data_IF_243862484924
#
_entry.id   IF_243862484924
#
_cell.length_a   1.000
_cell.length_b   1.000
_cell.length_c   1.000
_cell.angle_alpha   90.00
_cell.angle_beta   90.00
_cell.angle_gamma   90.00
#
_symmetry.space_group_name_H-M   'P 1'
#
loop_
_entity.id
_entity.type
_entity.pdbx_description
1 polymer ?
#
# COMPACT_ATOMS: atom_id res chain seq x y z
N UNK A 1 8.29 -2.74 32.68
CA UNK A 1 9.53 -2.70 33.27
C UNK A 1 10.02 -4.54 33.45
N UNK A 2 9.12 -5.54 34.21
CA UNK A 2 9.64 -6.57 34.32
C UNK A 2 10.41 -7.50 33.14
N UNK A 3 9.27 -7.39 32.07
CA UNK A 3 10.24 -7.77 30.65
C UNK A 3 11.01 -7.58 30.24
N UNK A 4 11.62 -6.31 30.15
CA UNK A 4 12.78 -5.84 29.46
C UNK A 4 13.83 -5.73 30.53
N UNK A 5 13.62 -6.30 31.70
CA UNK A 5 14.67 -6.95 32.89
C UNK A 5 15.14 -8.16 32.19
N UNK A 6 14.17 -9.23 31.74
CA UNK A 6 14.38 -10.40 31.98
C UNK A 6 15.02 -10.44 30.11
N UNK A 7 14.89 -9.43 29.45
CA UNK A 7 15.36 -9.77 27.86
C UNK A 7 16.67 -9.33 27.96
N UNK A 8 17.23 -8.60 29.09
CA UNK A 8 18.61 -8.14 28.65
C UNK A 8 19.51 -9.20 29.98
N UNK A 9 19.07 -9.48 30.95
CA UNK A 9 19.40 -10.16 31.78
C UNK A 9 19.57 -11.67 31.41
N UNK A 10 18.42 -11.99 30.16
CA UNK A 10 19.04 -13.58 29.47
C UNK A 10 19.57 -13.11 28.57
N UNK A 11 20.10 -12.28 28.04
CA UNK A 11 21.37 -11.65 26.79
C UNK A 11 20.40 -11.97 25.96
N UNK A 12 19.05 -12.30 25.49
CA UNK A 12 17.80 -11.99 24.71
C UNK A 12 17.74 -10.60 23.55
N UNK A 13 18.62 -9.94 23.43
CA UNK A 13 18.37 -8.50 22.84
C UNK A 13 18.90 -9.12 21.48
N UNK A 14 19.76 -9.77 20.97
CA UNK A 14 20.32 -9.69 19.65
C UNK A 14 18.44 -10.54 19.12
N UNK A 15 18.34 -11.45 19.56
CA UNK A 15 17.65 -12.62 19.14
C UNK A 15 15.91 -11.96 19.01
N UNK A 16 15.73 -10.73 20.28
CA UNK A 16 14.86 -9.82 19.90
C UNK A 16 14.84 -8.93 18.26
N UNK A 17 16.31 -8.33 18.75
CA UNK A 17 16.65 -7.66 17.10
C UNK A 17 16.36 -8.13 15.92
N UNK A 18 16.78 -9.30 16.01
CA UNK A 18 16.87 -10.47 14.82
C UNK A 18 15.26 -10.35 14.09
N UNK A 19 14.37 -10.35 15.26
CA UNK A 19 12.66 -10.70 14.77
C UNK A 19 11.83 -9.16 14.61
N UNK A 20 12.36 -8.25 15.16
CA UNK A 20 12.19 -7.01 15.02
C UNK A 20 12.49 -5.69 14.26
N UNK A 21 14.19 -5.79 13.87
CA UNK A 21 14.77 -5.04 12.65
C UNK A 21 13.89 -5.41 10.88
N UNK A 22 13.67 -7.00 10.87
CA UNK A 22 12.85 -7.12 9.44
C UNK A 22 11.50 -6.21 9.42
N UNK A 23 10.82 -6.62 10.13
CA UNK A 23 9.58 -5.99 10.17
C UNK A 23 9.75 -4.22 9.93
N UNK A 24 10.98 -3.31 10.74
CA UNK A 24 11.06 -2.07 10.61
C UNK A 24 11.24 -2.06 9.39
N UNK A 25 11.78 -2.72 8.52
CA UNK A 25 12.51 -2.53 7.27
C UNK A 25 11.48 -3.04 6.06
N UNK A 26 10.15 -3.38 6.19
CA UNK A 26 9.10 -3.77 5.52
C UNK A 26 8.52 -2.64 6.16
N UNK A 27 7.40 -2.48 7.46
CA UNK A 27 6.52 -1.47 7.59
C UNK A 27 6.69 -0.12 8.11
N UNK A 28 7.98 -0.55 8.95
CA UNK A 28 8.30 1.09 9.83
C UNK A 28 8.74 0.52 11.15
N UNK A 29 9.27 1.68 11.85
CA UNK A 29 9.23 1.56 13.50
C UNK A 29 7.94 1.32 14.28
N UNK A 30 8.77 1.23 15.16
CA UNK A 30 7.58 1.11 16.44
C UNK A 30 7.21 2.71 16.75
N UNK A 31 6.05 2.94 16.86
CA UNK A 31 4.89 4.27 17.23
C UNK A 31 5.60 4.11 18.94
N UNK A 32 5.36 3.09 19.53
CA UNK A 32 5.27 3.30 20.91
C UNK A 32 6.80 3.17 21.52
N UNK A 33 7.34 3.02 22.63
CA UNK A 33 8.48 2.96 23.51
C UNK A 33 8.79 1.50 22.74
N UNK A 34 10.47 1.33 22.59
CA UNK A 34 11.05 -0.26 22.47
C UNK A 34 11.46 -0.32 23.84
N UNK A 35 12.21 -1.51 23.80
CA UNK A 35 12.50 -2.13 25.39
C UNK A 35 14.07 -1.10 25.36
N UNK A 36 14.71 -1.04 24.89
CA UNK A 36 15.94 -0.18 24.39
C UNK A 36 16.12 0.85 25.18
N UNK A 37 14.60 1.85 24.44
CA UNK A 37 14.09 3.25 25.22
C UNK A 37 13.99 2.96 27.15
N UNK A 38 13.29 2.15 27.15
CA UNK A 38 12.14 1.78 28.29
C UNK A 38 13.50 1.38 28.91
N UNK A 39 14.80 0.86 28.69
CA UNK A 39 15.55 0.15 29.17
C UNK A 39 16.44 1.21 29.90
N UNK A 40 16.87 2.60 28.86
CA UNK A 40 17.65 3.47 29.37
C UNK A 40 17.02 4.33 30.49
N UNK A 41 15.83 4.66 30.45
CA UNK A 41 14.84 5.16 31.25
C UNK A 41 14.77 4.51 33.02
N UNK A 42 14.93 3.21 32.59
CA UNK A 42 15.17 1.83 33.86
C UNK A 42 16.52 2.37 34.53
N UNK A 43 18.08 2.77 33.86
CA UNK A 43 18.92 2.53 34.29
C UNK A 43 19.46 3.49 34.68
N UNK A 44 18.53 5.02 34.43
CA UNK A 44 19.14 6.36 35.09
C UNK A 44 18.03 6.48 36.44
N UNK A 45 17.60 5.51 36.41
CA UNK A 45 16.12 5.62 38.15
C UNK A 45 16.70 4.37 38.87
N UNK A 46 16.73 3.36 38.64
CA UNK A 46 17.56 2.19 39.11
C UNK A 46 18.55 1.60 39.14
N UNK A 47 19.51 2.14 38.35
CA UNK A 47 20.62 1.55 38.08
C UNK A 47 21.04 0.46 36.88
N UNK A 48 22.30 0.14 36.32
CA UNK A 48 22.40 -0.35 35.28
C UNK A 48 22.14 -1.84 35.71
N UNK A 49 22.48 -2.49 37.07
CA UNK A 49 22.14 -3.77 37.75
C UNK A 49 21.41 -3.87 38.76
N UNK A 50 20.27 -3.43 38.46
CA UNK A 50 19.14 -3.13 39.16
C UNK A 50 18.57 -4.81 39.99
N UNK A 51 18.54 -4.96 40.44
CA UNK A 51 17.61 -5.94 41.34
C UNK A 51 16.16 -6.40 40.94
N UNK A 52 15.01 -7.44 41.55
CA UNK A 52 13.89 -6.83 41.97
C UNK A 52 13.55 -6.06 42.81
N UNK A 53 14.55 -6.10 43.91
CA UNK A 53 14.12 -5.56 45.15
C UNK A 53 13.99 -3.88 44.87
N UNK A 54 15.35 -3.79 43.89
CA UNK A 54 15.23 -2.30 43.74
C UNK A 54 13.77 -1.68 42.90
N UNK A 55 13.42 -2.67 42.56
CA UNK A 55 11.85 -1.90 41.64
C UNK A 55 11.04 -1.78 42.53
N UNK A 56 10.86 -2.40 43.55
CA UNK A 56 10.12 -2.37 45.05
C UNK A 56 10.28 -1.35 45.80
N UNK A 57 11.04 -0.01 45.30
CA UNK A 57 11.46 0.84 46.14
C UNK A 57 10.32 1.90 45.59
N UNK A 58 9.26 2.86 46.68
CA UNK A 58 8.70 3.62 46.04
C UNK A 58 8.67 4.57 45.26
N UNK A 59 9.79 5.46 46.08
CA UNK A 59 10.01 6.59 45.49
C UNK A 59 10.59 6.35 44.26
N UNK A 60 11.88 5.32 44.32
CA UNK A 60 12.47 4.94 42.75
C UNK A 60 11.29 4.69 41.45
N UNK A 61 10.71 3.94 41.75
CA UNK A 61 9.23 3.71 40.83
C UNK A 61 8.57 4.63 40.63
N UNK A 62 8.11 5.83 41.98
CA UNK A 62 8.13 7.34 41.27
C UNK A 62 8.55 7.82 40.31
N UNK A 63 10.23 7.80 40.60
CA UNK A 63 10.78 8.50 39.80
C UNK A 63 10.88 8.51 38.18
N UNK A 64 10.83 6.49 38.40
CA UNK A 64 10.76 6.04 37.08
C UNK A 64 9.30 6.16 36.19
N UNK A 65 8.42 6.49 36.91
CA UNK A 65 6.93 7.01 36.18
C UNK A 65 7.19 8.24 35.67
N UNK A 66 8.03 9.12 36.71
CA UNK A 66 7.72 10.63 35.94
C UNK A 66 8.82 10.42 34.93
N UNK A 67 10.17 9.74 34.83
CA UNK A 67 10.54 9.92 33.74
C UNK A 67 9.60 9.00 32.64
N UNK A 68 9.59 7.83 32.33
CA UNK A 68 8.81 7.47 31.51
C UNK A 68 7.58 8.29 31.13
N UNK A 69 6.19 9.23 31.64
CA UNK A 69 5.71 9.95 31.50
C UNK A 69 6.58 11.57 30.36
N UNK A 70 7.44 11.33 30.49
CA UNK A 70 8.01 12.23 29.62
C UNK A 70 9.09 11.80 28.92
N UNK A 71 9.01 10.59 28.60
CA UNK A 71 9.34 10.33 27.33
C UNK A 71 8.50 10.64 26.05
N UNK A 72 8.45 10.19 24.77
CA UNK A 72 8.12 10.51 23.88
C UNK A 72 6.43 9.85 23.91
N UNK A 73 5.69 10.63 23.41
CA UNK A 73 3.82 10.14 23.10
C UNK A 73 4.26 8.95 21.68
N UNK A 74 3.26 8.39 21.47
CA UNK A 74 3.12 7.61 19.99
C UNK A 74 2.60 9.06 19.49
N UNK A 75 2.64 9.13 17.68
CA UNK A 75 2.43 9.82 16.72
C UNK A 75 0.88 9.62 15.97
N UNK A 76 0.34 8.62 15.65
CA UNK A 76 -0.89 8.14 15.69
C UNK A 76 -1.54 8.27 16.96
N UNK A 77 -2.56 9.19 17.13
CA UNK A 77 -3.02 9.16 18.32
C UNK A 77 -4.58 9.31 17.98
N UNK A 78 -5.57 8.02 18.68
CA UNK A 78 -6.75 8.05 18.23
C UNK A 78 -7.69 9.60 18.84
N UNK A 79 -8.32 9.91 18.06
CA UNK A 79 -9.48 10.77 18.44
C UNK A 79 -10.97 10.20 19.13
N UNK A 80 -10.85 10.86 20.18
CA UNK A 80 -12.22 10.27 20.92
C UNK A 80 -12.88 11.17 21.04
N UNK A 81 -14.28 10.58 20.69
CA UNK A 81 -15.54 12.47 20.97
C UNK A 81 -16.04 11.76 22.45
N UNK A 82 -16.15 10.78 22.82
CA UNK A 82 -16.65 10.31 24.10
C UNK A 82 -15.39 9.23 25.00
N UNK A 83 -15.15 9.88 26.21
CA UNK A 83 -14.50 8.77 27.07
C UNK A 83 -15.69 9.07 28.00
N UNK A 84 -16.89 7.51 27.66
CA UNK A 84 -17.60 6.70 28.63
C UNK A 84 -17.37 6.36 29.82
N UNK A 85 -17.96 6.77 31.16
CA UNK A 85 -17.24 6.08 32.34
C UNK A 85 -17.78 4.59 32.22
N UNK A 86 -16.68 3.96 32.89
CA UNK A 86 -17.10 2.19 33.02
C UNK A 86 -16.37 1.41 31.51
N UNK A 87 -15.70 2.45 30.34
CA UNK A 87 -15.00 1.25 29.65
C UNK A 87 -13.33 1.29 30.55
N UNK A 88 -12.87 0.51 30.54
CA UNK A 88 -11.24 0.38 31.34
C UNK A 88 -10.37 1.87 30.07
N UNK A 89 -9.99 2.65 31.12
CA UNK A 89 -9.06 4.19 30.29
C UNK A 89 -8.02 3.60 29.59
N UNK A 90 -8.84 3.60 27.97
CA UNK A 90 -8.18 2.95 26.91
C UNK A 90 -7.15 4.59 27.18
N UNK A 91 -5.48 3.93 27.35
CA UNK A 91 -4.97 4.70 28.09
C UNK A 91 -5.04 6.16 26.72
N UNK A 92 -4.85 7.39 27.26
CA UNK A 92 -5.04 8.39 26.93
C UNK A 92 -3.85 8.43 25.96
N UNK A 93 -4.61 8.57 24.13
CA UNK A 93 -3.73 8.50 23.10
C UNK A 93 -2.24 9.64 23.25
N UNK A 94 -2.93 10.67 24.13
CA UNK A 94 -1.18 11.39 24.46
C UNK A 94 -0.40 11.18 25.31
N UNK A 95 -0.43 10.00 26.15
CA UNK A 95 0.94 9.39 27.14
C UNK A 95 1.83 8.72 26.53
N UNK A 96 3.04 8.20 26.95
CA UNK A 96 4.22 7.51 26.45
C UNK A 96 3.01 5.94 26.53
N UNK A 97 3.67 4.90 25.71
CA UNK A 97 3.48 3.78 26.12
C UNK A 97 4.34 3.01 25.55
N UNK A 98 4.41 1.99 25.62
CA UNK A 98 5.96 0.52 25.56
C UNK A 98 4.85 -0.74 25.23
N UNK A 99 5.52 -1.01 24.52
CA UNK A 99 4.96 -2.25 23.48
C UNK A 99 5.98 -3.16 23.31
N UNK A 100 6.98 -4.20 23.60
CA UNK A 100 7.40 -5.19 23.33
C UNK A 100 7.40 -5.10 22.12
N UNK A 101 6.42 -5.52 21.40
CA UNK A 101 6.36 -5.59 19.79
C UNK A 101 5.50 -4.03 19.35
N UNK A 102 5.89 -3.06 19.67
CA UNK A 102 4.46 -1.97 19.52
C UNK A 102 4.07 -2.32 18.03
N UNK A 103 2.96 -1.20 17.76
CA UNK A 103 2.42 -1.04 16.68
C UNK A 103 3.36 -0.28 15.41
N UNK A 104 3.11 -0.14 14.35
CA UNK A 104 4.19 0.22 13.75
C UNK A 104 3.82 1.84 12.96
N UNK A 105 4.12 2.98 13.05
CA UNK A 105 4.20 4.09 12.28
C UNK A 105 4.29 3.54 10.87
N UNK A 106 2.90 4.22 10.54
CA UNK A 106 2.73 4.58 8.88
C UNK A 106 2.38 6.14 8.58
N UNK A 107 3.05 6.43 7.87
CA UNK A 107 2.70 7.48 7.72
C UNK A 107 1.31 8.04 6.77
N UNK A 108 0.40 7.48 6.19
CA UNK A 108 -0.73 7.24 5.63
C UNK A 108 -1.85 7.18 6.63
N UNK A 109 -1.91 6.40 7.99
CA UNK A 109 -2.60 6.81 9.18
C UNK A 109 -2.54 7.99 9.68
N UNK A 110 -1.39 8.30 10.11
CA UNK A 110 -1.16 10.06 10.31
C UNK A 110 -2.18 11.09 9.80
N UNK A 111 -2.19 10.77 8.31
CA UNK A 111 -1.97 11.72 7.37
C UNK A 111 -4.17 11.43 7.47
N UNK A 112 -4.62 9.68 7.35
CA UNK A 112 -6.53 9.82 7.80
C UNK A 112 -6.52 10.35 9.45
N UNK A 113 -5.53 9.88 10.08
CA UNK A 113 -5.98 10.49 11.59
C UNK A 113 -5.96 11.83 11.57
N UNK A 114 -5.13 12.90 11.19
CA UNK A 114 -5.21 14.09 11.34
C UNK A 114 -6.05 14.92 10.38
N UNK A 115 -6.39 13.83 9.21
CA UNK A 115 -7.58 14.63 8.21
C UNK A 115 -9.41 14.01 8.85
N UNK A 116 -9.22 13.69 9.59
CA UNK A 116 -10.77 13.07 10.25
C UNK A 116 -10.55 13.52 11.55
N UNK A 117 -12.04 14.18 11.87
CA UNK A 117 -12.39 15.06 13.01
C UNK A 117 -13.53 14.36 13.36
N UNK A 118 -13.91 13.82 14.49
CA UNK A 118 -14.80 12.90 14.92
C UNK A 118 -16.18 13.60 14.78
N UNK A 119 -16.36 14.94 14.84
CA UNK A 119 -17.60 15.60 14.97
C UNK A 119 -18.23 16.09 13.79
N UNK A 120 -17.04 16.46 13.09
CA UNK A 120 -17.81 17.19 11.50
C UNK A 120 -17.38 15.68 10.64
N UNK A 121 -16.21 15.30 10.37
CA UNK A 121 -15.69 14.43 9.54
C UNK A 121 -15.03 13.19 9.83
N UNK A 122 -16.08 12.42 10.56
CA UNK A 122 -15.58 11.06 11.31
C UNK A 122 -14.46 10.03 10.54
N UNK A 123 -15.26 10.20 8.99
CA UNK A 123 -14.34 9.38 8.29
C UNK A 123 -13.61 9.64 7.22
N UNK A 124 -12.13 10.12 6.74
CA UNK A 124 -11.50 10.46 5.65
C UNK A 124 -11.62 9.48 4.64
N UNK A 125 -10.70 9.65 3.57
CA UNK A 125 -11.00 9.20 2.20
C UNK A 125 -9.43 8.54 1.90
N UNK A 126 -9.39 7.95 0.90
CA UNK A 126 -7.98 7.38 0.24
C UNK A 126 -7.11 8.35 -0.23
N UNK A 127 -7.95 9.29 -0.92
CA UNK A 127 -7.84 10.72 -1.83
C UNK A 127 -6.88 11.23 -1.14
N UNK A 128 -7.52 11.62 0.21
CA UNK A 128 -6.94 12.43 1.39
C UNK A 128 -5.11 11.75 1.48
N UNK A 129 -4.78 11.02 1.54
CA UNK A 129 -3.50 10.49 0.94
C UNK A 129 -2.71 11.17 0.28
N UNK A 130 -3.59 10.57 -1.22
CA UNK A 130 -3.07 10.78 -2.57
C UNK A 130 -2.57 12.51 -2.99
N UNK A 131 -3.69 13.28 -1.90
CA UNK A 131 -3.70 14.35 -2.08
C UNK A 131 -2.33 14.95 -1.15
N UNK A 132 -2.20 14.38 -0.26
CA UNK A 132 -0.83 15.41 0.57
C UNK A 132 0.49 14.35 0.36
N UNK A 133 0.18 13.45 -0.74
CA UNK A 133 1.55 12.87 -1.53
C UNK A 133 1.81 13.98 -2.42
N UNK A 134 0.57 14.74 -2.55
CA UNK A 134 1.02 15.68 -3.76
C UNK A 134 0.08 15.83 -5.13
N UNK A 135 -0.94 15.15 -5.09
CA UNK A 135 -1.80 14.99 -6.22
C UNK A 135 -2.68 16.06 -6.33
N UNK A 136 -2.38 17.10 -7.45
CA UNK A 136 -3.17 18.02 -7.52
C UNK A 136 -5.05 17.65 -7.97
N UNK A 137 -5.01 16.21 -8.68
CA UNK A 137 -6.38 15.47 -9.23
C UNK A 137 -6.88 14.87 -8.22
N UNK A 138 -6.19 14.72 -6.66
CA UNK A 138 -7.06 14.52 -5.65
C UNK A 138 -7.63 15.22 -4.93
N UNK A 139 -7.27 16.68 -4.80
CA UNK A 139 -7.40 17.82 -3.60
C UNK A 139 -8.50 18.52 -4.45
N UNK A 140 -8.52 18.21 -6.21
CA UNK A 140 -9.72 18.34 -6.98
C UNK A 140 -10.62 17.59 -6.95
N UNK A 141 -11.08 16.45 -6.48
CA UNK A 141 -12.05 15.37 -6.53
C UNK A 141 -12.13 15.76 -4.86
N UNK A 142 -11.54 15.85 -4.15
CA UNK A 142 -12.05 16.37 -2.65
C UNK A 142 -12.41 17.46 -2.45
N UNK A 143 -12.47 18.23 -3.00
CA UNK A 143 -13.19 19.84 -2.81
C UNK A 143 -14.00 20.15 -3.80
N UNK A 144 -13.72 19.59 -5.12
CA UNK A 144 -14.88 19.88 -6.27
C UNK A 144 -16.03 18.63 -6.27
N UNK A 145 -15.66 17.31 -6.16
CA UNK A 145 -16.76 16.16 -6.38
C UNK A 145 -17.03 16.07 -4.87
N UNK A 146 -16.33 15.77 -3.55
CA UNK A 146 -17.11 15.50 -2.30
C UNK A 146 -17.31 16.53 -1.55
N UNK A 147 -16.61 17.74 -2.09
CA UNK A 147 -17.29 19.34 -1.01
C UNK A 147 -16.56 18.55 0.37
N UNK A 148 -15.24 18.19 0.91
CA UNK A 148 -14.81 18.02 1.81
C UNK A 148 -14.30 19.54 2.33
N UNK A 149 -14.31 20.57 2.09
CA UNK A 149 -13.89 21.87 2.52
C UNK A 149 -15.47 22.31 3.43
N UNK A 150 -16.55 22.06 2.66
CA UNK A 150 -17.79 22.37 3.11
C UNK A 150 -18.16 21.33 4.52
N UNK A 151 -17.45 20.13 4.84
CA UNK A 151 -17.98 19.33 6.17
C UNK A 151 -16.54 19.80 7.07
N UNK A 152 -16.10 20.26 6.94
CA UNK A 152 -15.02 20.94 8.11
C UNK A 152 -14.27 21.91 7.88
N UNK A 153 -14.53 23.05 8.39
CA UNK A 153 -13.72 24.51 7.82
C UNK A 153 -12.06 24.47 7.77
N UNK A 154 -11.63 23.99 8.99
CA UNK A 154 -9.97 23.39 9.02
C UNK A 154 -9.67 22.27 8.18
N UNK A 155 -10.53 21.82 7.31
CA UNK A 155 -9.55 20.66 6.93
C UNK A 155 -8.91 20.77 5.82
N UNK A 156 -8.80 22.12 5.15
CA UNK A 156 -8.11 23.06 4.36
C UNK A 156 -6.59 23.05 4.45
N UNK A 157 -6.96 23.91 5.51
CA UNK A 157 -5.70 24.34 6.27
C UNK A 157 -5.10 23.24 6.93
N UNK A 158 -5.37 21.93 7.60
CA UNK A 158 -4.66 20.91 7.94
C UNK A 158 -4.44 20.48 6.76
N UNK A 159 -4.96 20.08 5.90
CA UNK A 159 -4.14 19.22 4.92
C UNK A 159 -3.22 19.96 4.20
N UNK A 160 -3.35 21.28 4.07
CA UNK A 160 -2.46 22.27 3.47
C UNK A 160 -1.07 21.91 4.27
N UNK A 161 -1.22 21.99 5.70
CA UNK A 161 -0.13 21.54 6.52
C UNK A 161 0.85 20.30 6.79
N UNK A 162 -0.18 19.31 6.42
CA UNK A 162 0.51 18.47 6.05
C UNK A 162 1.32 17.79 4.74
N UNK A 163 0.43 18.76 3.48
CA UNK A 163 1.39 19.06 1.88
C UNK A 163 2.40 19.34 2.26
N UNK A 164 2.60 19.96 3.23
CA UNK A 164 4.13 20.96 3.69
C UNK A 164 5.47 20.04 4.09
N UNK A 165 4.39 19.85 5.57
CA UNK A 165 5.24 18.90 6.04
C UNK A 165 6.00 17.55 5.62
N UNK A 166 4.87 16.81 4.45
CA UNK A 166 5.40 15.92 3.68
C UNK A 166 6.31 16.16 2.33
N UNK A 167 6.05 17.52 1.92
CA UNK A 167 6.99 18.08 1.11
C UNK A 167 8.54 18.52 1.39
N UNK A 168 8.55 18.45 2.52
CA UNK A 168 10.03 18.85 3.18
C UNK A 168 11.08 17.78 3.46
N UNK A 169 9.70 16.64 3.74
CA UNK A 169 10.57 15.11 3.98
C UNK A 169 12.12 14.97 3.02
N UNK A 170 13.04 14.55 3.73
CA UNK A 170 14.10 14.19 2.92
C UNK A 170 14.39 13.05 2.07
N UNK A 171 15.02 13.17 1.00
CA UNK A 171 14.80 11.68 0.67
C UNK A 171 15.69 10.76 0.59
N UNK A 172 15.62 10.33 1.88
CA UNK A 172 16.46 9.33 2.79
C UNK A 172 15.34 8.72 3.74
N UNK A 173 14.64 9.64 4.21
CA UNK A 173 12.90 9.55 4.43
C UNK A 173 12.35 8.45 3.39
N UNK A 174 11.96 8.94 2.42
CA UNK A 174 11.51 8.20 1.61
C UNK A 174 11.97 6.68 1.01
N UNK A 175 13.14 6.60 1.08
CA UNK A 175 13.69 5.47 0.99
C UNK A 175 14.11 4.73 2.37
N UNK A 176 13.49 5.10 3.40
CA UNK A 176 14.20 4.43 4.96
C UNK A 176 13.68 3.03 4.87
N UNK A 177 13.06 2.15 4.46
CA UNK A 177 11.84 1.08 4.37
C UNK A 177 10.84 0.39 3.05
N UNK A 178 10.63 -0.11 3.23
CA UNK A 178 9.97 -0.61 1.79
C UNK A 178 8.38 -0.01 1.74
N UNK A 179 7.51 0.37 2.87
CA UNK A 179 6.34 1.28 3.21
C UNK A 179 6.16 2.49 3.18
N UNK A 180 7.47 3.52 3.01
CA UNK A 180 8.22 4.80 2.40
C UNK A 180 8.45 4.91 1.10
N UNK A 181 8.98 3.64 0.78
CA UNK A 181 9.33 3.17 -0.76
C UNK A 181 8.45 3.67 -1.49
N UNK A 182 7.34 2.53 -1.42
CA UNK A 182 6.41 1.92 -1.94
C UNK A 182 5.68 3.34 -1.79
N UNK A 183 5.43 4.40 -1.33
CA UNK A 183 4.31 5.82 -1.24
C UNK A 183 5.30 6.15 -1.48
N UNK A 184 6.66 6.21 -1.81
CA UNK A 184 7.52 7.03 -2.86
C UNK A 184 7.22 6.66 -4.35
N UNK A 185 7.01 5.52 -4.80
CA UNK A 185 6.54 4.74 -6.18
C UNK A 185 5.48 5.99 -6.40
N UNK A 186 4.22 5.30 -5.73
CA UNK A 186 3.23 6.06 -6.02
C UNK A 186 3.63 7.47 -6.04
N UNK A 187 3.72 8.14 -5.42
CA UNK A 187 4.08 10.18 -5.87
C UNK A 187 3.85 9.92 -7.29
N UNK A 188 5.22 8.73 -7.75
CA UNK A 188 5.26 9.14 -9.30
C UNK A 188 4.65 8.95 -10.29
N UNK A 189 3.35 8.20 -9.92
CA UNK A 189 1.94 8.57 -10.93
C UNK A 189 0.90 8.93 -11.10
N UNK A 190 0.91 9.78 -9.46
CA UNK A 190 -0.16 10.62 -9.49
C UNK A 190 0.26 12.13 -9.70
N UNK A 191 0.83 12.42 -10.31
CA UNK A 191 1.07 13.83 -10.99
C UNK A 191 0.88 13.89 -12.39
N UNK A 192 0.48 15.73 -12.65
CA UNK A 192 -0.32 15.67 -13.97
C UNK A 192 1.70 15.11 -15.30
N UNK A 193 0.64 14.73 -16.32
CA UNK A 193 1.48 14.82 -17.29
C UNK A 193 1.39 16.04 -18.24
N UNK A 194 2.66 16.89 -18.64
CA UNK A 194 2.48 18.22 -19.09
C UNK A 194 3.32 17.70 -20.87
N UNK A 195 4.02 18.66 -21.31
CA UNK A 195 4.76 18.71 -23.10
C UNK A 195 5.75 17.63 -22.65
N UNK A 196 5.53 16.90 -23.89
CA UNK A 196 6.70 15.60 -23.88
C UNK A 196 6.39 13.94 -23.75
N UNK A 197 4.51 14.15 -22.69
CA UNK A 197 4.39 13.29 -22.83
C UNK A 197 3.05 12.66 -23.90
N UNK A 198 2.48 11.42 -24.25
CA UNK A 198 1.77 11.20 -25.28
C UNK A 198 0.57 12.05 -24.84
N UNK A 199 0.08 12.10 -26.33
CA UNK A 199 -1.66 13.22 -25.90
C UNK A 199 -2.57 12.29 -24.68
N UNK A 200 -2.54 10.99 -24.97
CA UNK A 200 -3.33 10.00 -23.64
C UNK A 200 -3.20 10.33 -22.85
N UNK A 201 -2.15 10.94 -22.10
CA UNK A 201 -1.87 11.08 -20.68
C UNK A 201 -1.75 12.46 -19.90
N UNK A 202 -2.37 13.50 -20.88
CA UNK A 202 -2.12 14.98 -20.67
C UNK A 202 -3.30 15.09 -20.17
N UNK A 203 -5.01 14.33 -19.94
CA UNK A 203 -5.84 14.76 -19.96
C UNK A 203 -6.69 13.93 -17.96
N UNK A 204 -7.50 14.80 -17.92
CA UNK A 204 -7.81 14.30 -17.00
C UNK A 204 -8.29 13.11 -16.29
N UNK A 205 -8.67 12.21 -17.32
CA UNK A 205 -9.20 10.22 -17.41
C UNK A 205 -8.13 9.76 -17.27
N UNK A 206 -7.09 10.02 -17.80
CA UNK A 206 -5.45 9.27 -17.20
C UNK A 206 -5.24 9.77 -16.24
N UNK A 207 -5.35 11.01 -15.59
CA UNK A 207 -4.61 11.56 -14.01
C UNK A 207 -5.98 10.67 -12.74
N UNK A 208 -7.09 10.44 -13.32
CA UNK A 208 -8.30 9.46 -13.18
C UNK A 208 -7.77 7.75 -12.72
N UNK A 209 -7.32 7.66 -14.02
CA UNK A 209 -6.90 6.33 -13.81
C UNK A 209 -5.74 5.80 -12.96
N UNK A 210 -4.83 6.93 -12.78
CA UNK A 210 -3.05 6.62 -11.96
C UNK A 210 -3.70 6.88 -10.73
N UNK A 211 -4.70 7.93 -10.37
CA UNK A 211 -5.06 7.67 -9.01
C UNK A 211 -6.08 6.40 -8.42
N UNK A 212 -6.61 6.01 -9.45
CA UNK A 212 -7.13 4.52 -9.30
C UNK A 212 -6.02 3.43 -8.68
N UNK A 213 -5.22 3.56 -9.91
CA UNK A 213 -4.50 2.70 -9.69
C UNK A 213 -3.08 2.58 -8.50
N UNK A 214 -3.05 4.03 -8.46
CA UNK A 214 -2.71 4.66 -6.42
C UNK A 214 -3.21 4.05 -5.85
N UNK A 215 -4.51 4.12 -5.37
CA UNK A 215 -5.78 3.80 -4.44
C UNK A 215 -5.52 2.50 -4.64
N UNK A 216 -5.82 1.89 -5.43
CA UNK A 216 -5.48 0.36 -5.48
C UNK A 216 -4.37 -0.46 -4.67
N UNK A 217 -3.27 0.30 -5.33
CA UNK A 217 -1.95 -0.59 -4.83
C UNK A 217 -1.87 0.34 -3.34
N UNK A 218 -2.27 1.03 -3.02
CA UNK A 218 -2.40 1.74 -1.55
C UNK A 218 -2.80 0.74 -0.48
N UNK A 219 -4.64 0.07 -1.21
CA UNK A 219 -5.08 -0.71 -0.64
C UNK A 219 -4.18 -1.74 -0.61
N UNK A 220 -3.46 -2.43 -1.48
CA UNK A 220 -2.37 -3.90 -1.36
C UNK A 220 -1.60 -3.32 -0.16
N UNK A 221 -1.03 -2.08 -0.32
CA UNK A 221 -0.01 -1.92 0.95
C UNK A 221 -0.52 -1.68 2.45
N UNK A 222 -1.55 -1.19 2.29
CA UNK A 222 -2.39 -1.44 3.45
C UNK A 222 -3.23 -2.86 3.62
N UNK A 223 -3.09 -3.78 3.14
CA UNK A 223 -3.43 -4.47 3.44
C UNK A 223 -2.37 -5.85 3.87
N UNK A 224 -1.41 -5.88 2.86
CA UNK A 224 0.15 -6.68 3.35
C UNK A 224 0.62 -6.38 4.40
N UNK A 225 0.39 -5.01 5.31
CA UNK A 225 0.43 -4.77 6.09
C UNK A 225 -0.14 -4.78 7.83
N UNK A 226 -1.29 -4.69 7.49
CA UNK A 226 -2.30 -4.91 8.57
C UNK A 226 -1.91 -6.12 9.41
N UNK A 227 -1.39 -6.98 9.21
CA UNK A 227 -0.66 -8.30 10.25
C UNK A 227 0.17 -8.97 9.52
N UNK A 228 0.86 -8.87 8.51
CA UNK A 228 1.73 -10.16 8.10
C UNK A 228 1.02 -10.79 7.19
N UNK A 229 0.24 -10.43 6.36
CA UNK A 229 -0.65 -11.03 5.54
C UNK A 229 0.01 -11.21 4.02
N UNK A 230 -1.02 -12.21 3.65
CA UNK A 230 -0.41 -13.05 2.25
C UNK A 230 -0.55 -12.17 0.58
N UNK A 231 0.67 -12.75 -0.08
CA UNK A 231 0.72 -11.96 -1.41
C UNK A 231 -0.40 -12.31 -2.65
N UNK A 232 -0.96 -11.60 -3.00
CA UNK A 232 -2.14 -11.64 -4.00
C UNK A 232 -1.64 -11.14 -5.13
N UNK A 233 -1.84 -12.21 -6.63
CA UNK A 233 -1.16 -11.19 -7.76
C UNK A 233 -2.13 -11.60 -8.29
N UNK A 234 -1.73 -11.16 -10.10
CA UNK A 234 -3.11 -11.12 -11.06
C UNK A 234 -2.03 -12.36 -12.11
N UNK A 235 -2.95 -13.54 -12.00
CA UNK A 235 -2.60 -14.51 -13.50
C UNK A 235 -2.93 -13.96 -14.60
N UNK A 236 -1.88 -13.36 -15.42
CA UNK A 236 -2.18 -13.80 -16.99
C UNK A 236 -1.59 -14.75 -17.89
N UNK A 237 -2.71 -15.70 -17.88
CA UNK A 237 -2.38 -17.11 -19.08
C UNK A 237 -1.84 -16.76 -20.15
N UNK A 238 -0.60 -16.94 -20.25
CA UNK A 238 -0.61 -17.09 -21.79
C UNK A 238 -1.60 -18.22 -22.85
N UNK A 239 -2.50 -17.78 -23.36
CA UNK A 239 -3.16 -18.55 -24.01
C UNK A 239 -2.56 -19.41 -24.86
N UNK A 240 -2.31 -20.22 -25.05
CA UNK A 240 -2.10 -21.66 -26.15
C UNK A 240 -2.55 -21.62 -27.24
N UNK A 241 -2.70 -20.75 -28.61
CA UNK A 241 -2.92 -20.72 -29.75
C UNK A 241 -1.86 -20.14 -30.56
N UNK A 242 -2.81 -20.19 -32.20
CA UNK A 242 -1.93 -19.89 -33.64
C UNK A 242 -1.08 -18.74 -32.71
N UNK A 243 -0.29 -18.14 -32.90
CA UNK A 243 0.49 -17.24 -32.63
C UNK A 243 -0.46 -15.64 -33.60
N UNK A 244 -0.76 -15.02 -33.32
CA UNK A 244 -1.58 -13.89 -33.59
C UNK A 244 -0.70 -12.98 -33.99
N UNK A 245 -1.40 -12.40 -35.47
CA UNK A 245 0.04 -11.44 -36.07
C UNK A 245 0.72 -10.88 -35.00
N UNK A 246 2.08 -10.50 -35.22
CA UNK A 246 3.14 -9.46 -34.54
C UNK A 246 2.61 -8.20 -34.22
N UNK A 247 1.33 -8.25 -33.14
CA UNK A 247 1.46 -6.83 -33.01
C UNK A 247 2.34 -5.69 -32.07
N UNK A 248 2.80 -4.86 -32.33
CA UNK A 248 3.25 -4.32 -31.29
C UNK A 248 2.58 -3.55 -30.40
N UNK A 249 3.62 -3.47 -29.09
CA UNK A 249 3.17 -3.79 -27.77
C UNK A 249 3.60 -1.98 -27.83
N UNK A 250 3.26 -1.07 -26.65
CA UNK A 250 3.71 -0.33 -25.85
C UNK A 250 4.12 -0.39 -24.79
N UNK A 251 4.83 0.13 -23.71
CA UNK A 251 5.02 0.37 -22.36
C UNK A 251 4.84 1.81 -21.39
N UNK A 252 3.35 1.70 -20.37
CA UNK A 252 3.29 2.58 -20.04
C UNK A 252 4.73 3.83 -19.93
N UNK A 253 4.44 5.16 -20.39
CA UNK A 253 5.68 6.01 -20.23
C UNK A 253 5.98 6.32 -19.48
N UNK A 254 6.25 5.71 -17.82
CA UNK A 254 6.38 6.57 -16.66
C UNK A 254 7.95 5.87 -16.44
N UNK A 255 8.87 6.14 -17.22
CA UNK A 255 10.20 5.81 -16.67
C UNK A 255 10.41 5.80 -14.83
N UNK A 256 9.94 6.82 -14.64
CA UNK A 256 10.26 7.33 -13.18
C UNK A 256 9.89 6.27 -12.26
N UNK A 257 8.87 5.82 -12.55
CA UNK A 257 7.95 4.85 -11.98
C UNK A 257 8.93 3.29 -12.05
N UNK A 258 9.40 2.82 -12.92
CA UNK A 258 10.13 1.93 -12.91
C UNK A 258 11.48 2.22 -12.15
N UNK A 259 12.21 3.02 -12.23
CA UNK A 259 13.81 3.57 -11.81
C UNK A 259 12.87 3.70 -10.39
N UNK A 260 11.76 3.98 -9.61
CA UNK A 260 11.83 3.97 -8.11
C UNK A 260 11.29 2.67 -7.49
N UNK A 261 10.69 1.76 -8.22
CA UNK A 261 10.16 -0.07 -8.11
C UNK A 261 12.08 -0.47 -7.97
N UNK A 262 12.85 -0.01 -9.12
CA UNK A 262 14.20 -1.26 -8.85
C UNK A 262 14.64 -0.40 -7.65
N UNK A 263 15.05 0.46 -7.62
CA UNK A 263 15.48 0.82 -6.17
C UNK A 263 14.88 0.08 -5.18
N UNK A 264 13.34 0.52 -4.89
CA UNK A 264 12.87 -0.46 -3.89
C UNK A 264 13.33 -2.39 -3.79
N UNK A 265 13.79 -2.71 -4.94
CA UNK A 265 14.27 -4.31 -4.98
C UNK A 265 16.18 -3.85 -4.53
N UNK A 266 16.46 -3.20 -5.63
CA UNK A 266 17.53 -3.10 -4.47
C UNK A 266 17.94 -2.89 -3.15
N UNK A 267 16.93 -2.01 -2.82
CA UNK A 267 16.68 -1.70 -1.25
C UNK A 267 16.86 -3.06 -0.29
N UNK A 268 15.53 -3.99 -0.76
CA UNK A 268 15.26 -4.84 -0.04
C UNK A 268 16.94 -5.96 -0.21
N UNK A 269 17.39 -6.16 -1.28
CA UNK A 269 18.83 -6.87 -0.64
C UNK A 269 19.50 -6.44 -0.22
N UNK A 270 19.98 -5.38 -0.22
CA UNK A 270 20.74 -4.40 1.06
C UNK A 270 20.33 -4.60 2.10
N UNK A 271 18.63 -4.89 2.43
CA UNK A 271 18.58 -4.58 3.73
C UNK A 271 18.63 -6.15 4.59
N UNK A 272 18.21 -6.99 3.68
CA UNK A 272 18.41 -8.62 4.13
C UNK A 272 19.65 -9.40 4.09
N UNK A 273 20.47 -8.91 3.13
CA UNK A 273 21.63 -10.04 2.89
C UNK A 273 22.44 -9.80 3.87
N UNK A 274 22.82 -8.54 5.01
CA UNK A 274 24.06 -8.61 6.08
C UNK A 274 23.19 -9.41 7.41
N UNK A 275 22.06 -9.75 7.55
CA UNK A 275 21.28 -10.46 8.75
C UNK A 275 20.99 -11.82 7.96
N UNK A 276 21.42 -12.46 6.97
CA UNK A 276 21.19 -14.02 6.75
C UNK A 276 20.03 -14.09 6.01
N UNK A 277 18.66 -12.64 5.93
CA UNK A 277 17.62 -13.18 5.24
C UNK A 277 17.44 -13.50 3.74
N UNK A 278 18.83 -13.47 3.39
CA UNK A 278 18.69 -13.39 1.50
C UNK A 278 19.49 -14.89 1.10
N UNK A 279 18.31 -15.67 0.79
CA UNK A 279 19.05 -16.76 -0.15
C UNK A 279 19.39 -16.52 -1.59
N UNK A 280 19.99 -17.28 -1.91
CA UNK A 280 20.35 -17.42 -3.23
C UNK A 280 19.20 -17.44 -4.22
N UNK A 281 18.62 -18.08 -4.15
CA UNK A 281 17.10 -18.94 -4.91
C UNK A 281 16.37 -17.30 -4.88
N UNK A 282 15.99 -16.21 -3.63
CA UNK A 282 15.42 -15.29 -3.59
C UNK A 282 16.84 -13.88 -4.27
N UNK A 283 17.46 -14.58 -4.09
CA UNK A 283 18.43 -13.03 -4.77
C UNK A 283 18.57 -13.54 -5.99
N UNK A 284 18.47 -14.65 -6.64
CA UNK A 284 18.26 -14.84 -8.33
C UNK A 284 17.11 -14.21 -8.84
N UNK A 285 15.91 -14.11 -8.26
CA UNK A 285 14.62 -14.20 -8.23
C UNK A 285 14.21 -12.40 -8.46
N UNK A 286 15.30 -11.63 -7.16
CA UNK A 286 15.33 -9.86 -7.37
C UNK A 286 16.18 -9.65 -8.22
N UNK A 287 17.18 -10.55 -9.10
CA UNK A 287 18.10 -10.40 -10.13
C UNK A 287 17.34 -10.60 -11.35
N UNK A 288 15.88 -11.43 -11.96
CA UNK A 288 15.06 -11.56 -12.95
C UNK A 288 14.31 -9.74 -12.55
N UNK A 289 13.56 -10.09 -11.60
CA UNK A 289 12.94 -8.46 -11.41
C UNK A 289 13.79 -7.16 -11.81
N UNK A 290 15.23 -7.16 -11.58
CA UNK A 290 15.47 -5.95 -11.57
C UNK A 290 15.94 -5.30 -13.00
N UNK A 291 15.67 -6.70 -13.89
CA UNK A 291 16.30 -6.86 -15.11
C UNK A 291 14.99 -6.54 -15.93
N UNK A 292 13.73 -7.05 -15.55
CA UNK A 292 12.81 -6.69 -16.03
C UNK A 292 12.51 -5.25 -15.59
N UNK A 293 12.50 -4.46 -14.70
CA UNK A 293 12.26 -3.47 -14.30
C UNK A 293 13.32 -2.23 -15.03
N UNK A 294 14.45 -2.55 -15.47
CA UNK A 294 15.17 -2.06 -15.92
C UNK A 294 14.92 -1.82 -17.74
N UNK A 295 13.98 -3.13 -17.78
CA UNK A 295 13.67 -3.54 -19.53
C UNK A 295 12.49 -2.28 -19.64
N UNK A 296 11.83 -2.07 -18.67
CA UNK A 296 10.65 -1.33 -18.70
C UNK A 296 11.06 0.09 -18.71
N UNK A 297 11.85 0.26 -17.73
CA UNK A 297 12.41 1.96 -17.84
C UNK A 297 13.13 2.18 -19.18
N UNK A 298 13.97 0.90 -19.72
CA UNK A 298 14.46 1.77 -21.07
C UNK A 298 13.56 1.91 -22.24
N UNK A 299 12.71 0.60 -22.06
CA UNK A 299 12.11 1.17 -23.17
C UNK A 299 10.91 2.46 -22.96
N UNK A 300 10.28 2.22 -21.81
CA UNK A 300 9.61 3.61 -21.72
C UNK A 300 10.22 5.24 -21.64
N UNK A 301 11.47 4.54 -21.80
CA UNK A 301 12.24 6.24 -22.27
C UNK A 301 12.06 6.21 -23.34
N UNK A 302 13.13 5.22 -24.66
CA UNK A 302 12.91 5.01 -25.94
C UNK A 302 12.19 5.37 -26.27
N UNK A 303 10.33 4.93 -25.84
CA UNK A 303 9.35 5.47 -26.19
C UNK A 303 9.00 7.07 -26.51
N UNK A 304 9.29 7.43 -25.05
CA UNK A 304 9.21 8.99 -25.24
C UNK A 304 9.99 10.06 -25.57
N UNK A 305 10.74 9.44 -25.85
CA UNK A 305 12.08 9.80 -27.12
C UNK A 305 12.12 10.15 -28.33
N UNK A 306 10.74 9.06 -28.45
CA UNK A 306 10.37 9.00 -29.98
C UNK A 306 11.36 7.81 -31.16
N UNK A 307 11.99 7.22 -30.15
CA UNK A 307 12.93 6.03 -30.49
C UNK A 307 12.60 4.72 -31.15
N UNK A 308 12.82 4.66 -31.78
CA UNK A 308 12.52 3.10 -32.87
C UNK A 308 12.78 2.28 -31.72
N UNK A 309 11.74 1.19 -30.99
CA UNK A 309 12.29 -0.03 -30.50
C UNK A 309 12.83 -1.03 -31.39
N UNK A 310 13.68 -2.48 -31.12
CA UNK A 310 14.43 -3.15 -31.78
C UNK A 310 13.33 -4.25 -32.11
N UNK A 311 13.75 -5.33 -32.53
CA UNK A 311 12.22 -6.25 -32.51
C UNK A 311 12.75 -7.18 -31.70
N UNK A 312 13.57 -7.66 -30.93
CA UNK A 312 13.81 -8.56 -30.04
C UNK A 312 13.21 -7.49 -28.26
N UNK A 313 12.98 -6.03 -28.55
CA UNK A 313 12.40 -5.51 -27.82
C UNK A 313 11.02 -5.44 -27.52
N UNK A 314 10.28 -5.77 -28.82
CA UNK A 314 8.61 -6.01 -29.35
C UNK A 314 8.93 -6.97 -28.29
N UNK A 315 9.37 -8.52 -28.85
CA UNK A 315 9.00 -9.93 -28.27
C UNK A 315 9.19 -9.89 -26.97
N UNK A 316 10.03 -8.48 -26.21
CA UNK A 316 9.92 -9.26 -24.61
C UNK A 316 8.73 -8.48 -23.90
N UNK A 317 8.31 -7.44 -24.47
CA UNK A 317 6.80 -6.46 -24.08
C UNK A 317 5.88 -7.85 -24.37
N UNK A 318 5.94 -8.75 -25.50
CA UNK A 318 4.71 -9.52 -25.76
C UNK A 318 4.84 -10.70 -24.65
N UNK A 319 5.85 -10.60 -23.97
CA UNK A 319 6.37 -11.94 -23.32
C UNK A 319 6.28 -10.92 -21.64
N UNK A 320 5.73 -10.14 -21.51
CA UNK A 320 6.08 -9.34 -20.14
C UNK A 320 4.99 -10.10 -18.93
N UNK A 321 3.50 -10.33 -19.50
CA UNK A 321 2.80 -11.28 -18.67
C UNK A 321 3.44 -12.45 -18.17
N UNK A 322 4.10 -13.35 -19.19
CA UNK A 322 4.95 -14.90 -18.67
C UNK A 322 5.99 -14.27 -17.68
N UNK A 323 6.62 -13.23 -17.83
CA UNK A 323 7.81 -13.15 -16.75
C UNK A 323 7.18 -12.63 -15.23
N UNK A 324 6.20 -11.68 -15.01
CA UNK A 324 5.54 -11.48 -14.42
C UNK A 324 4.91 -12.97 -13.39
N UNK A 325 4.42 -13.74 -14.38
CA UNK A 325 3.65 -14.48 -14.13
C UNK A 325 4.91 -15.71 -13.32
N UNK A 326 5.25 -15.82 -13.55
CA UNK A 326 7.02 -16.85 -13.40
C UNK A 326 7.39 -16.31 -12.19
N UNK A 327 7.87 -14.88 -12.10
CA UNK A 327 8.33 -14.47 -11.03
C UNK A 327 7.60 -14.83 -10.09
N UNK A 328 6.18 -14.51 -9.75
CA UNK A 328 5.16 -14.79 -8.85
C UNK A 328 4.61 -15.76 -8.49
N UNK A 329 4.42 -16.87 -9.12
CA UNK A 329 4.11 -17.98 -9.37
C UNK A 329 5.42 -18.68 -8.14
N UNK A 330 6.65 -18.51 -8.24
CA UNK A 330 8.02 -18.78 -7.44
C UNK A 330 7.89 -18.09 -6.43
N UNK A 331 7.34 -17.08 -6.38
CA UNK A 331 7.51 -16.02 -4.87
C UNK A 331 6.19 -16.75 -4.16
N UNK A 332 4.88 -16.82 -4.31
CA UNK A 332 3.99 -17.53 -3.95
C UNK A 332 4.21 -19.05 -3.15
N UNK A 333 5.04 -20.11 -4.00
CA UNK A 333 5.31 -21.46 -3.76
C UNK A 333 6.37 -21.47 -3.25
N UNK A 334 7.14 -20.53 -3.27
CA UNK A 334 8.43 -20.87 -2.96
C UNK A 334 9.21 -21.89 -3.87
N UNK A 335 9.00 -21.53 -4.82
CA UNK A 335 9.86 -22.50 -5.97
C UNK A 335 8.90 -23.82 -5.84
N UNK A 336 8.22 -24.48 -5.60
CA UNK A 336 7.03 -25.48 -5.26
C UNK A 336 6.08 -25.96 -6.83
N UNK A 337 5.34 -24.64 -6.51
CA UNK A 337 4.42 -25.00 -7.82
C UNK A 337 4.81 -24.51 -9.29
N UNK A 338 4.31 -25.50 -9.76
CA UNK A 338 4.58 -25.27 -11.52
C UNK A 338 3.31 -24.45 -12.36
N UNK A 339 2.27 -24.53 -11.63
CA UNK A 339 0.86 -24.09 -11.65
C UNK A 339 0.16 -23.22 -11.16
N UNK A 340 -0.86 -21.73 -11.34
CA UNK A 340 -1.53 -21.56 -10.22
C UNK A 340 -2.79 -22.43 -9.79
N UNK A 341 -2.74 -23.20 -10.36
CA UNK A 341 -3.89 -24.29 -9.38
C UNK A 341 -3.51 -25.11 -8.30
N UNK A 342 -1.81 -25.25 -7.94
CA UNK A 342 -1.28 -25.88 -7.07
C UNK A 342 -1.03 -24.74 -6.26
N UNK A 343 -1.41 -23.71 -6.29
CA UNK A 343 -1.15 -22.55 -4.94
C UNK A 343 -2.61 -22.94 -3.83
N UNK A 344 -2.34 -22.97 -2.75
CA UNK A 344 -3.08 -23.23 -1.45
C UNK A 344 -2.82 -21.94 -0.53
N UNK A 345 -3.82 -21.90 -0.22
CA UNK A 345 -5.35 -21.78 -0.32
C UNK A 345 -5.76 -20.75 -1.43
N UNK A 346 -7.10 -21.35 -1.97
CA UNK A 346 -7.54 -21.27 -3.34
C UNK A 346 -7.81 -19.44 -3.46
N UNK A 347 -7.98 -18.47 -2.31
CA UNK A 347 -8.13 -17.17 -1.73
C UNK A 347 -6.76 -16.70 -2.43
N UNK A 348 -5.45 -17.21 -2.42
CA UNK A 348 -4.50 -16.89 -2.67
C UNK A 348 -4.28 -16.83 -4.08
N UNK A 349 -5.43 -17.41 -5.10
CA UNK A 349 -4.79 -16.90 -6.57
C UNK A 349 -5.48 -15.87 -7.14
N UNK A 350 -6.61 -15.26 -6.04
CA UNK A 350 -7.66 -13.78 -6.60
C UNK A 350 -6.27 -12.68 -6.20
N UNK A 351 -6.72 -11.94 -7.11
CA UNK A 351 -5.93 -10.64 -6.80
C UNK A 351 -6.46 -9.94 -6.17
N UNK A 352 -7.70 -9.68 -5.77
CA UNK A 352 -8.85 -9.26 -4.69
C UNK A 352 -8.67 -9.63 -3.46
N UNK A 353 -8.29 -8.14 -2.79
CA UNK A 353 -7.91 -8.37 -1.28
C UNK A 353 -8.55 -6.79 -1.03
N UNK A 354 -9.01 -6.97 0.52
CA UNK A 354 -9.24 -5.96 0.98
C UNK A 354 -8.90 -5.60 2.34
N UNK A 355 -8.70 -4.36 2.61
CA UNK A 355 -8.52 -3.63 4.41
C UNK A 355 -9.21 -2.38 4.84
N UNK A 356 -8.77 -2.60 6.06
CA UNK A 356 -10.13 -1.74 6.86
C UNK A 356 -8.82 -0.70 7.37
N UNK A 357 -8.90 0.34 6.93
CA UNK A 357 -7.76 1.50 6.73
C UNK A 357 -7.91 2.55 8.32
N UNK A 358 -8.93 2.40 8.50
CA UNK A 358 -10.14 3.72 9.37
C UNK A 358 -11.37 3.04 9.75
N UNK A 359 -11.13 3.29 11.73
CA UNK A 359 -12.60 3.67 11.98
C UNK A 359 -12.96 4.48 12.79
N UNK A 360 -14.34 4.49 12.80
CA UNK A 360 -14.76 5.87 13.71
C UNK A 360 -15.94 5.38 14.55
N UNK A 361 -15.92 5.98 15.27
CA UNK A 361 -17.39 5.51 16.32
C UNK A 361 -18.13 6.81 16.61
N UNK A 362 -19.47 6.82 16.12
CA UNK A 362 -20.23 7.81 16.38
C UNK A 362 -21.55 7.38 17.01
N UNK A 363 -21.89 7.62 17.75
CA UNK A 363 -23.07 7.33 18.75
C UNK A 363 -23.69 8.21 18.85
N UNK A 364 -23.56 9.53 18.37
CA UNK A 364 -24.86 10.45 18.21
C UNK A 364 -25.83 9.99 17.53
N UNK A 365 -27.10 10.54 17.97
CA UNK A 365 -28.60 10.43 17.09
C UNK A 365 -27.96 10.74 15.58
N UNK A 366 -29.05 9.46 14.67
CA UNK A 366 -28.30 9.61 13.69
C UNK A 366 -26.94 9.50 12.87
N UNK A 367 -26.41 9.03 13.78
CA UNK A 367 -24.71 9.25 13.50
C UNK A 367 -24.47 8.30 12.56
N UNK A 368 -23.15 8.20 12.12
CA UNK A 368 -22.73 6.98 11.20
C UNK A 368 -22.91 5.68 11.78
N UNK A 369 -22.54 5.96 13.41
CA UNK A 369 -22.40 4.56 14.35
C UNK A 369 -21.09 3.84 14.39
N UNK A 370 -21.15 2.43 14.38
CA UNK A 370 -19.64 2.25 14.61
C UNK A 370 -19.20 0.92 13.14
N UNK A 371 -18.50 2.01 12.60
CA UNK A 371 -17.91 1.72 11.40
C UNK A 371 -16.58 1.73 10.89
N UNK A 372 -16.13 0.88 10.15
CA UNK A 372 -14.52 1.39 9.38
C UNK A 372 -14.91 1.12 8.33
N UNK A 373 -14.00 1.96 7.74
CA UNK A 373 -13.14 2.07 6.35
C UNK A 373 -12.92 1.03 5.80
N UNK A 374 -13.30 0.11 4.44
CA UNK A 374 -13.30 -0.35 3.75
C UNK A 374 -12.00 -0.11 2.50
N UNK A 375 -11.32 0.03 1.86
CA UNK A 375 -10.21 0.20 1.04
C UNK A 375 -10.29 -1.49 0.22
N UNK A 376 -10.78 -1.64 -0.97
CA UNK A 376 -10.81 -3.09 -1.67
C UNK A 376 -10.09 -2.64 -3.18
N UNK A 377 -9.29 -3.77 -3.76
CA UNK A 377 -9.31 -4.19 -4.55
C UNK A 377 -10.36 -5.27 -5.55
N UNK A 378 -10.54 -5.37 -6.42
CA UNK A 378 -11.28 -6.61 -7.55
C UNK A 378 -10.54 -7.03 -8.46
N UNK A 379 -11.45 -7.62 -9.29
CA UNK A 379 -11.08 -8.14 -10.46
C UNK A 379 -10.39 -6.99 -11.12
N UNK A 380 -9.22 -6.90 -12.42
CA UNK A 380 -8.67 -6.41 -13.39
C UNK A 380 -9.89 -5.65 -14.26
N UNK A 381 -9.90 -4.42 -14.30
CA UNK A 381 -10.54 -3.63 -15.61
C UNK A 381 -9.80 -3.82 -16.75
N UNK A 382 -10.23 -3.63 -17.64
CA UNK A 382 -9.39 -3.40 -19.32
C UNK A 382 -9.42 -2.16 -19.56
N UNK A 383 -8.22 -1.74 -20.12
CA UNK A 383 -8.33 -0.09 -20.61
C UNK A 383 -7.90 -0.74 -22.30
N UNK A 384 -8.38 0.04 -22.77
CA UNK A 384 -8.16 0.46 -24.51
C UNK A 384 -7.19 1.84 -24.79
N UNK A 385 -5.99 2.21 -25.17
CA UNK A 385 -5.29 3.49 -25.18
C UNK A 385 -5.52 3.28 -26.91
N UNK A 386 -4.98 4.42 -27.33
CA UNK A 386 -4.49 5.35 -28.79
C UNK A 386 -2.96 5.15 -28.62
N UNK A 387 -2.07 4.59 -28.88
CA UNK A 387 -1.04 5.15 -28.50
C UNK A 387 -0.43 5.88 -30.01
N UNK A 388 0.93 6.28 -29.99
CA UNK A 388 1.51 6.39 -31.47
C UNK A 388 2.88 5.26 -31.16
N UNK A 389 2.84 4.87 -32.29
CA UNK A 389 4.05 3.82 -32.31
C UNK A 389 4.89 3.91 -33.76
N UNK A 390 6.04 4.42 -34.34
CA UNK A 390 6.47 4.47 -35.27
C UNK A 390 5.65 5.60 -35.96
N UNK A 391 5.02 6.38 -35.68
CA UNK A 391 4.32 7.62 -36.54
C UNK A 391 2.90 7.11 -36.78
N UNK A 392 2.51 6.00 -36.43
CA UNK A 392 1.23 5.47 -36.70
C UNK A 392 0.15 5.04 -35.25
N UNK A 393 -0.93 5.43 -35.41
CA UNK A 393 -2.01 5.21 -34.47
C UNK A 393 -2.25 3.94 -34.44
N UNK A 394 -2.16 2.71 -32.96
CA UNK A 394 -2.08 1.68 -32.37
C UNK A 394 -3.22 1.69 -31.62
N UNK A 395 -4.42 1.37 -32.20
CA UNK A 395 -5.39 0.86 -30.36
C UNK A 395 -4.77 -0.17 -29.98
N UNK A 396 -4.25 0.05 -28.42
CA UNK A 396 -3.61 -1.01 -27.35
C UNK A 396 -4.64 -1.40 -26.52
N UNK A 397 -4.42 -2.47 -26.08
CA UNK A 397 -5.27 -3.36 -24.65
C UNK A 397 -4.87 -3.56 -23.57
N UNK A 398 -5.16 -3.22 -22.47
CA UNK A 398 -4.40 -3.63 -20.95
C UNK A 398 -5.10 -3.86 -19.88
N UNK A 399 -4.58 -4.40 -19.25
CA UNK A 399 -5.01 -4.38 -17.59
C UNK A 399 -4.76 -3.28 -17.09
N UNK A 400 -5.93 -3.01 -16.07
CA UNK A 400 -5.68 -1.87 -14.96
C UNK A 400 -6.47 -2.27 -13.19
N UNK A 401 -6.02 -1.62 -12.63
CA UNK A 401 -6.62 -2.28 -10.81
C UNK A 401 -7.75 -1.35 -11.18
N UNK A 402 -8.77 -2.19 -10.38
CA UNK A 402 -10.39 -1.66 -9.80
C UNK A 402 -10.33 -1.33 -8.61
N UNK A 403 -10.46 -0.07 -7.94
CA UNK A 403 -10.91 -0.16 -6.55
C UNK A 403 -11.89 0.28 -6.01
N UNK A 404 -12.57 0.21 -4.57
CA UNK A 404 -13.59 -0.19 -3.92
C UNK A 404 -13.19 0.81 -2.70
N UNK A 405 -13.72 1.56 -2.03
CA UNK A 405 -13.81 2.73 -1.16
C UNK A 405 -15.30 3.00 -0.58
N UNK A 406 -15.08 1.96 0.62
CA UNK A 406 -17.23 2.36 1.63
C UNK A 406 -16.75 1.76 2.90
N UNK A 407 -17.77 2.00 3.30
CA UNK A 407 -17.97 1.76 5.12
C UNK A 407 -18.56 0.26 4.93
N UNK A 408 -18.16 -0.22 5.92
CA UNK A 408 -19.04 -1.86 6.72
C UNK A 408 -19.08 -1.60 7.85
N UNK A 409 -20.20 -2.10 8.81
CA UNK A 409 -20.40 -2.14 10.27
C UNK A 409 -19.03 -2.77 11.07
N UNK A 410 -18.49 -1.84 11.87
CA UNK A 410 -17.02 -2.60 12.59
C UNK A 410 -16.96 -3.87 13.14
N UNK A 411 -18.46 -4.39 13.43
CA UNK A 411 -18.42 -6.06 13.70
C UNK A 411 -18.41 -6.62 12.60
N UNK A 412 -18.21 -5.80 11.40
CA UNK A 412 -18.79 -6.95 10.49
C UNK A 412 -17.71 -6.87 9.38
N UNK A 413 -16.19 -6.27 9.61
CA UNK A 413 -15.10 -6.10 8.89
C UNK A 413 -14.85 -7.14 8.19
N UNK A 414 -14.53 -6.86 6.99
CA UNK A 414 -14.50 -8.16 5.29
C UNK A 414 -13.18 -8.94 5.65
N UNK A 415 -12.99 -10.02 6.05
CA UNK A 415 -12.11 -10.76 5.31
C UNK A 415 -12.18 -10.67 4.06
N UNK A 416 -10.70 -11.39 3.09
CA UNK A 416 -10.67 -11.34 1.45
C UNK A 416 -11.43 -12.45 1.44
N UNK A 417 -11.79 -14.00 2.08
CA UNK A 417 -12.90 -14.42 1.68
C UNK A 417 -13.63 -14.20 1.00
N UNK A 418 -14.76 -13.48 1.91
CA UNK A 418 -15.40 -12.69 2.00
C UNK A 418 -16.25 -11.42 0.85
N UNK A 419 -14.57 -11.00 0.56
CA UNK A 419 -14.80 -10.10 -0.30
C UNK A 419 -14.56 -10.12 -1.47
N UNK A 420 -13.75 -12.01 -1.83
CA UNK A 420 -13.85 -12.17 -2.88
C UNK A 420 -15.27 -13.21 -3.80
N UNK A 421 -15.75 -13.37 -2.51
CA UNK A 421 -17.24 -14.16 -2.30
C UNK A 421 -18.28 -12.85 -3.24
N UNK A 422 -18.32 -11.56 -2.14
CA UNK A 422 -19.18 -10.55 -2.68
C UNK A 422 -18.81 -10.00 -4.08
N UNK A 423 -17.82 -10.14 -4.77
CA UNK A 423 -17.20 -10.29 -5.99
C UNK A 423 -17.80 -10.96 -7.21
N UNK A 424 -17.55 -12.26 -6.56
CA UNK A 424 -17.93 -13.14 -7.26
C UNK A 424 -19.50 -13.51 -7.20
N UNK A 425 -20.42 -12.94 -6.69
CA UNK A 425 -21.64 -13.29 -6.22
C UNK A 425 -22.10 -11.88 -6.98
N UNK A 426 -21.52 -10.91 -7.71
CA UNK A 426 -21.98 -9.33 -7.99
C UNK A 426 -22.74 -8.60 -6.82
N UNK A 427 -22.44 -9.08 -6.08
CA UNK A 427 -22.92 -7.75 -4.44
C UNK A 427 -21.68 -7.11 -4.24
N UNK A 428 -20.82 -7.23 -4.41
CA UNK A 428 -19.88 -5.92 -4.02
C UNK A 428 -20.18 -4.51 -4.13
N UNK A 429 -20.07 -3.95 -3.52
CA UNK A 429 -20.53 -2.37 -3.14
C UNK A 429 -19.89 -0.93 -4.86
N UNK A 430 -20.39 -0.52 -4.99
CA UNK A 430 -19.97 0.15 -6.39
C UNK A 430 -18.88 1.15 -5.56
N UNK A 431 -17.85 1.48 -6.73
CA UNK A 431 -16.83 1.88 -6.93
C UNK A 431 -16.98 3.51 -6.79
N UNK A 432 -15.83 4.18 -6.00
CA UNK A 432 -16.31 5.58 -5.82
C UNK A 432 -16.58 5.92 -6.98
N UNK A 433 -17.88 7.21 -6.56
CA UNK A 433 -18.60 7.94 -7.66
C UNK A 433 -17.59 8.59 -9.04
N UNK A 434 -16.10 9.32 -8.61
CA UNK A 434 -15.87 9.52 -9.90
C UNK A 434 -14.54 9.00 -10.50
N UNK A 435 -15.14 7.69 -10.54
CA UNK A 435 -14.50 6.84 -11.48
C UNK A 435 -14.90 6.38 -12.55
N UNK A 436 -16.78 7.00 -12.10
CA UNK A 436 -17.18 6.59 -13.69
C UNK A 436 -17.07 8.09 -15.13
N UNK A 437 -15.98 8.92 -14.60
CA UNK A 437 -15.56 9.55 -15.23
C UNK A 437 -14.60 9.58 -16.44
N UNK A 438 -14.02 8.35 -16.43
CA UNK A 438 -12.83 7.78 -17.28
C UNK A 438 -13.60 6.40 -17.51
N UNK A 439 -14.26 5.88 -16.85
CA UNK A 439 -14.35 4.26 -16.85
C UNK A 439 -15.94 4.22 -18.33
N UNK A 440 -15.84 3.53 -19.50
CA UNK A 440 -16.91 3.29 -19.98
C UNK A 440 -17.74 2.33 -19.26
N UNK A 441 -19.15 2.91 -19.80
CA UNK A 441 -20.69 1.70 -18.97
C UNK A 441 -20.06 0.20 -19.64
N UNK A 442 -20.15 -0.54 -18.79
CA UNK A 442 -20.13 -2.09 -19.39
C UNK A 442 -20.79 -2.28 -20.20
N UNK A 443 -20.35 -2.98 -21.57
CA UNK A 443 -20.96 -3.53 -23.07
C UNK A 443 -22.28 -4.31 -21.91
N UNK A 444 -23.46 -3.94 -22.86
CA UNK A 444 -24.76 -5.17 -22.81
C UNK A 444 -23.31 -6.45 -23.46
N UNK A 445 -23.83 -7.74 -22.22
CA UNK A 445 -22.95 -8.83 -22.95
C UNK A 445 -23.94 -9.30 -24.01
N UNK A 446 -23.76 -8.45 -25.25
CA UNK A 446 -23.94 -9.52 -26.48
C UNK A 446 -23.09 -10.85 -26.27
N UNK A 447 -23.18 -12.07 -26.12
CA UNK A 447 -22.72 -13.03 -25.91
C UNK A 447 -22.46 -13.46 -27.45
N UNK A 448 -21.09 -13.25 -27.66
CA UNK A 448 -20.39 -13.50 -28.93
C UNK A 448 -20.07 -15.12 -28.66
N UNK A 449 -20.88 -16.01 -29.03
CA UNK A 449 -21.04 -17.19 -28.82
C UNK A 449 -19.96 -17.31 -30.49
N UNK A 450 -18.66 -17.90 -30.11
CA UNK A 450 -17.60 -18.13 -30.26
C UNK A 450 -18.21 -19.35 -31.37
N UNK A 451 -18.08 -19.27 -32.89
CA UNK A 451 -18.62 -19.97 -33.77
C UNK A 451 -17.75 -21.13 -34.16
N UNK A 452 -18.51 -22.31 -33.73
CA UNK A 452 -17.24 -23.57 -33.75
C UNK A 452 -16.71 -23.70 -34.73
N UNK A 453 -15.54 -24.30 -33.94
CA UNK A 453 -14.19 -23.61 -35.20
C UNK A 453 -14.57 -25.32 -35.84
N UNK A 454 -14.67 -25.61 -37.09
CA UNK A 454 -15.12 -26.93 -37.55
C UNK A 454 -13.45 -27.81 -37.31
N UNK A 455 -14.32 -28.70 -37.07
CA UNK A 455 -13.27 -29.85 -37.25
C UNK A 455 -12.79 -30.38 -38.38
N UNK A 456 -11.49 -30.71 -39.24
CA UNK A 456 -10.66 -31.12 -40.19
C UNK A 456 -9.95 -31.24 -40.61
N UNK A 457 -9.19 -32.37 -40.48
CA UNK A 457 -8.35 -33.58 -40.20
C UNK A 457 -6.62 -33.59 -39.66
#
# INVERSE_FOLDING_TARGET
MLIVHDLYAAKLTKQWSDLFEPVNYFVGFADDLTPAELKQIMDRVFGRNATFDDYRNPSKFEAFIKGFMSARAPRIRHKFAFVTPGLLPVATPDIPQFRFMGQRYIPDSEILQRLSEPWVRPVPKGLDVMAVLGSPRAIRLLDVFYREPQTWDKYVAERNKLIREFGQLPQDKWTSNMYWGWLWVLKSIIKPYGEGYPSFMRNNSWQDKCLSTALASWAQLRHDTILYAKQSLVAAECGGGERPPKAKGYVEPVPEAFRRLLHLVQLTRKLLTPRGFMTREMSDKLAEFEDMLEFLQRVATKELEGRRLTADEYDQIRLIGSWMEILSLWVMSDGKAKDWYEIQPATDRDMACIADVHTAIDRRPNGLGEVCLEEGVGHAHEIFVIVPIEGELYLTRGAVFSYYEFLQPMRKRLTDEEWQRMLKEGRAPKQPGWTKFFMAKPPKRDVIVAQGRYWGC
#
